data_IF_028935765212
#
_entry.id   IF_028935765212
#
_cell.length_a   1.000
_cell.length_b   1.000
_cell.length_c   1.000
_cell.angle_alpha   90.00
_cell.angle_beta   90.00
_cell.angle_gamma   90.00
#
_symmetry.space_group_name_H-M   'P 1'
#
loop_
_entity.id
_entity.type
_entity.pdbx_description
1 polymer ?
#
# COMPACT_ATOMS: atom_id res chain seq x y z
N UNK A 1 30.59 -20.28 10.59
CA UNK A 1 29.27 -19.55 10.24
C UNK A 1 28.76 -20.60 9.12
N UNK A 2 29.39 -20.65 7.73
CA UNK A 2 29.27 -21.60 6.45
C UNK A 2 29.52 -23.21 7.08
N UNK A 3 30.23 -23.36 7.88
CA UNK A 3 30.45 -24.80 8.43
C UNK A 3 29.55 -25.98 9.43
N UNK A 4 28.78 -24.14 9.83
CA UNK A 4 27.58 -24.44 11.11
C UNK A 4 26.49 -24.53 10.29
N UNK A 5 26.22 -24.15 9.23
CA UNK A 5 25.61 -24.09 8.22
C UNK A 5 25.31 -25.38 7.53
N UNK A 6 26.56 -25.92 7.25
CA UNK A 6 26.82 -27.00 6.62
C UNK A 6 26.17 -28.55 6.96
N UNK A 7 25.98 -28.36 8.41
CA UNK A 7 25.54 -29.46 9.41
C UNK A 7 24.41 -29.81 9.89
N UNK A 8 23.37 -28.76 9.43
CA UNK A 8 21.88 -27.81 9.97
C UNK A 8 21.27 -27.57 9.03
N UNK A 9 21.44 -28.01 7.61
CA UNK A 9 20.20 -27.56 6.35
C UNK A 9 19.48 -28.28 6.24
N UNK A 10 18.84 -29.21 6.66
CA UNK A 10 17.76 -30.31 6.65
C UNK A 10 16.69 -29.29 7.38
N UNK A 11 16.76 -28.28 8.06
CA UNK A 11 16.04 -27.78 9.21
C UNK A 11 15.87 -26.35 8.99
N UNK A 12 16.34 -25.56 7.92
CA UNK A 12 16.30 -24.34 7.51
C UNK A 12 15.06 -23.58 6.76
N UNK A 13 14.56 -23.47 7.25
CA UNK A 13 13.05 -22.48 6.84
C UNK A 13 13.30 -21.18 6.07
N UNK A 14 14.06 -20.11 6.69
CA UNK A 14 14.20 -19.26 6.25
C UNK A 14 16.06 -18.99 6.36
N UNK A 15 16.88 -18.38 4.90
CA UNK A 15 17.75 -18.25 4.87
C UNK A 15 18.12 -16.65 4.31
N UNK A 16 18.77 -16.25 4.95
CA UNK A 16 19.14 -14.52 4.91
C UNK A 16 20.67 -14.83 4.47
N UNK A 17 21.34 -14.64 2.80
CA UNK A 17 22.48 -14.60 2.40
C UNK A 17 22.92 -13.43 1.99
N UNK A 18 23.67 -12.65 3.46
CA UNK A 18 24.86 -11.57 3.00
C UNK A 18 26.25 -11.90 2.55
N UNK A 19 26.57 -11.22 1.79
CA UNK A 19 28.13 -11.13 1.22
C UNK A 19 28.17 -12.34 0.91
N UNK A 20 27.37 -13.20 0.25
CA UNK A 20 28.04 -14.78 0.18
C UNK A 20 28.61 -14.46 -1.69
N UNK A 21 29.18 -15.52 -1.86
CA UNK A 21 29.77 -15.43 -3.10
C UNK A 21 28.71 -16.45 -3.89
N UNK A 22 28.48 -16.60 -4.85
CA UNK A 22 27.22 -17.22 -5.64
C UNK A 22 27.63 -18.73 -5.58
N UNK A 23 28.43 -19.07 -5.82
CA UNK A 23 29.22 -20.50 -5.27
C UNK A 23 28.56 -21.15 -4.44
N UNK A 24 28.36 -20.22 -3.03
CA UNK A 24 28.10 -20.76 -1.86
C UNK A 24 26.74 -20.51 -1.44
N UNK A 25 26.25 -19.80 -2.46
CA UNK A 25 24.49 -19.75 -2.66
C UNK A 25 24.14 -21.25 -3.32
N UNK A 26 24.76 -21.48 -4.72
CA UNK A 26 24.76 -22.46 -5.36
C UNK A 26 24.40 -24.15 -4.05
N UNK A 27 25.22 -23.80 -3.67
CA UNK A 27 25.41 -25.48 -2.79
C UNK A 27 24.32 -25.38 -1.61
N UNK A 28 24.07 -23.79 -1.14
CA UNK A 28 23.47 -24.00 -0.19
C UNK A 28 22.06 -23.95 -0.78
N UNK A 29 21.55 -23.78 -1.54
CA UNK A 29 20.39 -24.13 -2.27
C UNK A 29 19.90 -25.71 -2.64
N UNK A 30 21.09 -26.02 -3.04
CA UNK A 30 21.42 -27.59 -3.40
C UNK A 30 20.92 -28.46 -2.58
N UNK A 31 21.45 -28.03 -0.73
CA UNK A 31 21.04 -29.04 -0.11
C UNK A 31 19.55 -28.66 0.90
N UNK A 32 18.98 -27.53 0.53
CA UNK A 32 18.02 -27.00 1.51
C UNK A 32 16.65 -26.95 0.29
N UNK A 33 16.87 -28.29 -0.76
CA UNK A 33 15.73 -27.87 -1.47
C UNK A 33 14.28 -28.15 -1.24
N UNK A 34 14.22 -28.93 -0.45
CA UNK A 34 12.71 -29.08 0.44
C UNK A 34 12.33 -28.74 1.39
N UNK A 35 12.97 -27.82 2.50
CA UNK A 35 12.99 -27.47 3.37
C UNK A 35 12.92 -25.74 3.35
N UNK A 36 13.50 -24.86 2.31
CA UNK A 36 13.49 -23.36 2.16
C UNK A 36 11.66 -23.02 2.04
N UNK A 37 11.37 -22.39 2.62
CA UNK A 37 10.06 -21.98 2.55
C UNK A 37 10.40 -20.03 2.05
N UNK A 38 11.58 -19.13 2.44
CA UNK A 38 11.93 -18.17 2.63
C UNK A 38 13.54 -17.76 2.01
N UNK A 39 13.53 -17.04 1.23
CA UNK A 39 15.31 -17.28 0.83
C UNK A 39 15.29 -15.70 0.41
N UNK A 40 15.98 -14.71 1.43
CA UNK A 40 16.47 -13.63 1.00
C UNK A 40 18.20 -13.64 0.66
N UNK A 41 18.45 -12.66 -0.30
CA UNK A 41 19.40 -12.60 -1.00
C UNK A 41 19.95 -10.75 -1.12
N UNK A 42 21.28 -10.92 -0.02
CA UNK A 42 21.87 -9.56 0.19
C UNK A 42 23.15 -10.26 -0.87
N UNK A 43 23.56 -9.90 -2.24
CA UNK A 43 24.42 -10.19 -2.80
C UNK A 43 25.30 -9.14 -3.23
N UNK A 44 26.73 -9.22 -2.59
CA UNK A 44 27.84 -8.36 -2.51
C UNK A 44 28.59 -9.11 -3.13
N UNK A 45 29.17 -8.21 -4.73
CA UNK A 45 29.99 -9.22 -5.57
C UNK A 45 31.27 -8.60 -5.42
N UNK A 46 32.16 -9.38 -4.85
CA UNK A 46 33.67 -9.29 -4.83
C UNK A 46 34.35 -9.38 -5.84
N UNK A 47 34.75 -9.25 -7.36
CA UNK A 47 35.26 -9.90 -8.23
C UNK A 47 35.08 -11.50 -8.71
N UNK A 48 34.18 -11.06 -9.83
CA UNK A 48 33.59 -12.71 -10.27
C UNK A 48 34.58 -13.45 -11.31
N UNK A 49 35.72 -14.53 -11.03
CA UNK A 49 35.85 -15.03 -12.33
C UNK A 49 35.33 -15.64 -13.59
N UNK A 50 35.80 -14.79 -14.54
CA UNK A 50 34.48 -14.29 -15.64
C UNK A 50 34.66 -15.79 -17.08
N UNK A 51 34.93 -16.79 -16.42
CA UNK A 51 34.48 -18.16 -17.28
C UNK A 51 34.14 -19.57 -16.81
N UNK A 52 33.28 -19.59 -15.26
CA UNK A 52 32.49 -20.84 -15.23
C UNK A 52 31.49 -21.04 -16.24
N UNK A 53 31.44 -22.14 -17.39
CA UNK A 53 29.91 -22.73 -17.50
C UNK A 53 29.66 -23.62 -16.76
N UNK A 54 28.51 -23.06 -16.06
CA UNK A 54 27.38 -23.79 -14.87
C UNK A 54 26.85 -25.17 -16.38
N UNK A 55 27.03 -26.35 -15.82
CA UNK A 55 26.39 -27.54 -16.25
C UNK A 55 25.35 -28.46 -15.66
N UNK A 56 25.15 -27.31 -14.46
CA UNK A 56 24.67 -28.70 -13.38
C UNK A 56 22.70 -28.24 -13.99
N UNK A 57 21.93 -29.19 -14.08
CA UNK A 57 20.39 -29.29 -14.20
C UNK A 57 20.07 -28.69 -12.94
N UNK A 58 19.10 -27.82 -12.49
CA UNK A 58 18.83 -27.57 -11.32
C UNK A 58 17.53 -28.05 -11.21
N UNK A 59 17.77 -28.83 -9.59
CA UNK A 59 16.53 -29.43 -8.65
C UNK A 59 15.52 -28.01 -8.38
N UNK A 60 14.11 -28.45 -8.36
CA UNK A 60 13.46 -27.49 -8.03
C UNK A 60 13.18 -27.27 -6.83
N UNK A 61 13.16 -26.18 -6.46
CA UNK A 61 12.95 -25.36 -4.61
C UNK A 61 11.62 -25.31 -4.08
N UNK A 62 10.84 -26.92 -4.29
CA UNK A 62 9.44 -27.21 -4.36
C UNK A 62 8.74 -26.57 -3.09
N UNK A 63 9.24 -26.07 -1.99
CA UNK A 63 8.79 -25.62 -0.52
C UNK A 63 9.36 -23.63 -0.73
N UNK A 64 9.91 -23.58 -1.68
CA UNK A 64 10.05 -21.88 -1.74
C UNK A 64 8.64 -21.12 -2.19
N UNK A 65 8.31 -20.68 -1.09
CA UNK A 65 7.57 -19.46 -1.54
C UNK A 65 7.43 -18.31 -1.36
N UNK A 66 8.82 -17.49 -0.84
CA UNK A 66 9.07 -16.50 -1.09
C UNK A 66 10.51 -15.95 -1.52
N UNK A 67 10.85 -15.01 -2.39
CA UNK A 67 11.90 -14.74 -2.63
C UNK A 67 12.20 -12.77 -2.80
N UNK A 68 13.30 -12.89 -1.31
CA UNK A 68 13.47 -11.65 -1.11
C UNK A 68 14.81 -11.14 -1.81
N UNK A 69 14.76 -9.85 -2.65
CA UNK A 69 16.28 -9.62 -3.63
C UNK A 69 16.16 -8.12 -2.96
N UNK A 70 17.78 -8.06 -2.36
CA UNK A 70 18.56 -7.11 -0.83
C UNK A 70 19.66 -6.07 -1.98
N UNK A 71 19.74 -6.74 -3.16
CA UNK A 71 21.30 -5.80 -4.08
C UNK A 71 20.95 -4.79 -3.93
N UNK A 72 22.81 -4.13 -4.31
CA UNK A 72 22.87 -2.97 -4.10
C UNK A 72 23.65 -2.78 -5.87
N UNK A 73 23.73 -3.15 -6.47
CA UNK A 73 24.75 -3.32 -7.35
C UNK A 73 24.92 -4.03 -8.88
N UNK A 74 25.20 -3.62 -9.66
CA UNK A 74 25.00 -3.59 -11.40
C UNK A 74 25.41 -5.70 -11.54
N UNK A 75 24.24 -6.24 -11.78
CA UNK A 75 24.16 -7.56 -11.65
C UNK A 75 24.07 -7.47 -13.46
N UNK A 76 23.56 -6.44 -13.91
CA UNK A 76 23.88 -7.05 -15.80
C UNK A 76 24.35 -8.04 -16.31
N UNK A 77 25.60 -8.44 -16.23
CA UNK A 77 26.45 -9.34 -16.78
C UNK A 77 26.53 -10.89 -15.99
N UNK A 78 25.01 -10.94 -15.09
CA UNK A 78 24.59 -11.88 -14.33
C UNK A 78 23.03 -12.84 -15.04
N UNK A 79 22.93 -12.53 -16.12
CA UNK A 79 21.42 -12.82 -16.45
C UNK A 79 21.65 -14.72 -16.18
N UNK A 80 22.85 -15.21 -16.73
CA UNK A 80 22.72 -16.71 -16.49
C UNK A 80 22.56 -16.89 -14.88
N UNK A 81 22.72 -16.72 -13.73
CA UNK A 81 22.45 -16.86 -12.48
C UNK A 81 20.87 -16.66 -12.50
N UNK A 82 20.13 -15.15 -12.34
CA UNK A 82 19.13 -14.82 -12.15
C UNK A 82 18.39 -16.24 -13.09
N UNK A 83 18.32 -16.24 -14.29
CA UNK A 83 17.77 -17.83 -15.01
C UNK A 83 17.90 -18.58 -14.57
N UNK A 84 18.83 -19.11 -13.89
CA UNK A 84 19.00 -20.66 -12.95
C UNK A 84 18.35 -20.42 -11.77
N UNK A 85 18.36 -19.50 -11.05
CA UNK A 85 17.41 -19.43 -9.94
C UNK A 85 15.84 -19.18 -10.29
N UNK A 86 15.53 -18.47 -11.40
CA UNK A 86 13.98 -18.36 -11.29
C UNK A 86 13.32 -19.82 -11.79
N UNK A 87 13.94 -20.66 -12.60
CA UNK A 87 14.07 -22.20 -12.80
C UNK A 87 13.90 -22.86 -11.99
N UNK A 88 14.51 -22.57 -10.62
CA UNK A 88 13.89 -23.51 -9.15
C UNK A 88 12.87 -22.69 -8.74
N UNK A 89 11.99 -21.61 -8.76
CA UNK A 89 10.97 -21.22 -8.05
C UNK A 89 9.79 -21.02 -8.83
N UNK A 90 9.54 -22.20 -9.42
CA UNK A 90 8.21 -22.36 -9.93
C UNK A 90 7.11 -22.39 -8.71
N UNK A 91 7.12 -22.53 -7.27
CA UNK A 91 6.55 -22.33 -5.94
C UNK A 91 6.35 -21.00 -5.31
N UNK A 92 7.14 -19.81 -6.03
CA UNK A 92 7.16 -18.79 -5.18
C UNK A 92 5.72 -18.12 -5.42
N UNK A 93 5.61 -17.34 -4.68
CA UNK A 93 3.85 -16.52 -4.34
C UNK A 93 4.62 -15.30 -4.36
N UNK A 94 5.37 -14.88 -3.22
CA UNK A 94 5.78 -13.01 -3.13
C UNK A 94 7.11 -13.22 -3.48
N UNK A 95 6.87 -12.09 -4.43
CA UNK A 95 8.74 -11.54 -4.77
C UNK A 95 8.95 -10.43 -4.19
N UNK A 96 9.74 -10.29 -3.22
CA UNK A 96 10.21 -8.68 -2.81
C UNK A 96 11.50 -7.82 -3.44
N UNK A 97 11.37 -6.73 -4.25
CA UNK A 97 12.88 -6.66 -4.65
C UNK A 97 13.05 -4.72 -4.43
N UNK A 98 14.10 -4.69 -3.76
CA UNK A 98 14.48 -3.69 -2.54
C UNK A 98 15.45 -2.54 -3.66
N UNK A 99 15.94 -2.96 -4.51
CA UNK A 99 17.25 -2.55 -5.36
C UNK A 99 17.49 -2.72 -6.79
N UNK A 100 16.96 -3.48 -7.08
CA UNK A 100 17.70 -4.38 -8.90
C UNK A 100 18.03 -3.56 -9.65
N UNK A 101 19.11 -2.68 -9.27
CA UNK A 101 19.87 -2.34 -10.37
C UNK A 101 20.72 -3.05 -11.27
N UNK A 102 20.33 -2.96 -12.58
CA UNK A 102 20.86 -3.51 -13.78
C UNK A 102 20.36 -5.25 -13.51
N UNK A 103 19.60 -5.68 -13.01
CA UNK A 103 19.06 -7.02 -13.12
C UNK A 103 17.94 -7.35 -13.23
N UNK A 104 16.72 -6.04 -13.42
CA UNK A 104 15.42 -5.91 -13.47
C UNK A 104 14.70 -6.66 -14.88
N UNK A 105 15.07 -6.29 -15.99
CA UNK A 105 14.94 -7.18 -16.94
C UNK A 105 15.19 -8.82 -17.16
N UNK A 106 16.26 -9.64 -16.54
CA UNK A 106 16.32 -10.51 -16.83
C UNK A 106 15.69 -11.23 -15.73
N UNK A 107 15.32 -10.80 -14.47
CA UNK A 107 14.72 -11.22 -13.61
C UNK A 107 12.84 -11.04 -13.81
N UNK A 108 12.41 -10.05 -14.88
CA UNK A 108 11.01 -9.94 -14.91
C UNK A 108 11.08 -11.15 -16.19
N UNK A 109 11.90 -11.36 -16.76
CA UNK A 109 11.87 -12.29 -18.07
C UNK A 109 11.66 -13.59 -17.56
N UNK A 110 12.73 -14.00 -16.18
CA UNK A 110 12.59 -15.41 -15.55
C UNK A 110 11.37 -15.47 -14.65
N UNK A 111 10.56 -14.23 -13.97
CA UNK A 111 9.64 -14.77 -13.13
C UNK A 111 8.46 -15.03 -14.17
N UNK A 112 8.09 -14.29 -15.26
CA UNK A 112 7.54 -14.63 -16.41
C UNK A 112 7.88 -15.88 -16.71
N UNK A 113 9.18 -16.87 -16.93
CA UNK A 113 8.91 -17.69 -18.05
C UNK A 113 8.83 -18.71 -16.70
N UNK A 114 9.11 -18.51 -15.45
CA UNK A 114 9.79 -19.84 -14.80
C UNK A 114 8.74 -20.04 -13.23
N UNK A 115 8.29 -18.71 -13.12
CA UNK A 115 7.29 -18.52 -11.42
C UNK A 115 5.76 -18.19 -11.51
N UNK A 116 5.21 -19.16 -12.34
CA UNK A 116 3.87 -19.40 -12.76
C UNK A 116 2.94 -19.13 -11.54
N UNK A 117 3.26 -19.01 -10.11
CA UNK A 117 2.61 -18.67 -8.87
C UNK A 117 3.00 -17.81 -8.38
N UNK A 118 3.42 -16.72 -9.12
CA UNK A 118 4.15 -15.16 -8.61
C UNK A 118 2.64 -14.34 -8.63
N UNK A 119 2.64 -13.78 -7.41
CA UNK A 119 1.16 -13.37 -7.06
C UNK A 119 0.83 -11.85 -6.42
N UNK A 120 2.08 -12.02 -5.61
CA UNK A 120 2.71 -10.63 -4.83
C UNK A 120 3.61 -10.09 -5.19
N UNK A 121 3.83 -8.80 -4.66
CA UNK A 121 5.33 -8.15 -5.14
C UNK A 121 5.26 -7.38 -4.08
N UNK A 122 6.32 -6.80 -3.44
CA UNK A 122 6.92 -5.55 -2.94
C UNK A 122 8.04 -4.85 -3.88
N UNK A 123 7.81 -3.46 -3.99
CA UNK A 123 8.77 -3.04 -4.77
C UNK A 123 9.71 -1.89 -3.64
N UNK A 124 10.44 -1.97 -3.62
CA UNK A 124 11.71 -0.53 -2.85
C UNK A 124 11.67 -1.36 -1.43
N UNK A 125 12.21 -0.19 -0.55
CA UNK A 125 12.28 -0.78 0.88
C UNK A 125 12.11 0.25 1.39
N UNK A 126 11.49 0.58 2.75
CA UNK A 126 11.40 1.28 4.00
C UNK A 126 12.55 1.95 4.48
N UNK A 127 13.21 3.24 4.04
CA UNK A 127 14.47 3.64 4.52
C UNK A 127 14.19 5.06 4.28
N UNK A 128 14.33 5.38 5.72
CA UNK A 128 14.40 7.51 5.44
C UNK A 128 15.69 7.27 5.15
N UNK A 129 15.67 8.70 4.27
CA UNK A 129 16.81 9.67 3.56
C UNK A 129 17.69 8.43 2.45
N UNK A 130 17.27 7.40 2.13
CA UNK A 130 17.68 6.62 1.06
C UNK A 130 17.25 7.31 -0.46
N UNK A 131 18.32 7.51 -1.24
CA UNK A 131 18.12 7.50 -2.99
C UNK A 131 16.91 6.52 -3.48
N UNK A 132 16.07 7.09 -4.35
CA UNK A 132 15.31 6.11 -5.19
C UNK A 132 16.37 5.00 -5.82
N UNK A 133 15.78 3.68 -5.70
CA UNK A 133 16.16 2.48 -5.91
C UNK A 133 15.82 2.03 -6.56
N UNK A 134 14.38 1.98 -7.46
CA UNK A 134 13.82 1.42 -8.77
C UNK A 134 13.22 2.63 -9.38
N UNK A 135 13.34 2.63 -10.54
CA UNK A 135 12.79 3.50 -11.34
C UNK A 135 11.77 3.64 -11.99
N UNK A 136 10.54 3.89 -12.59
CA UNK A 136 9.15 3.79 -12.63
C UNK A 136 9.14 2.66 -14.03
N UNK A 137 9.93 2.53 -14.81
CA UNK A 137 10.16 1.79 -16.32
C UNK A 137 10.57 0.38 -15.67
N UNK A 138 11.26 0.56 -14.42
CA UNK A 138 11.98 -0.79 -14.30
C UNK A 138 10.86 -1.45 -13.19
N UNK A 139 9.79 -0.80 -12.24
CA UNK A 139 8.92 -1.19 -11.50
C UNK A 139 7.98 -1.90 -12.66
N UNK A 140 7.60 -0.95 -13.80
CA UNK A 140 6.40 -1.50 -15.30
C UNK A 140 6.79 -2.72 -15.43
N UNK A 141 8.21 -3.13 -15.68
CA UNK A 141 8.87 -4.10 -16.19
C UNK A 141 8.78 -5.34 -15.44
N UNK A 142 8.90 -5.29 -14.07
CA UNK A 142 8.63 -5.95 -13.19
C UNK A 142 6.89 -5.82 -12.93
N UNK A 143 6.08 -5.56 -13.03
CA UNK A 143 4.43 -5.32 -12.70
C UNK A 143 4.37 -6.17 -13.84
N UNK A 144 4.90 -6.10 -15.43
CA UNK A 144 4.52 -6.67 -16.65
C UNK A 144 4.81 -8.23 -16.71
N UNK A 145 5.32 -8.69 -15.14
CA UNK A 145 6.26 -9.85 -15.58
C UNK A 145 4.79 -11.47 -14.66
N UNK A 146 3.95 -10.86 -14.72
CA UNK A 146 3.00 -11.99 -14.10
C UNK A 146 2.04 -12.07 -14.62
N UNK A 147 1.97 -13.54 -15.41
CA UNK A 147 1.35 -14.46 -15.94
C UNK A 147 -0.23 -14.06 -15.66
N UNK A 148 0.08 -14.97 -13.68
CA UNK A 148 -1.83 -14.71 -13.48
C UNK A 148 -2.28 -13.35 -13.23
N UNK A 149 -1.54 -12.48 -12.81
CA UNK A 149 -2.13 -11.23 -12.49
C UNK A 149 -1.59 -10.70 -10.79
N UNK A 150 -1.31 -9.92 -10.88
CA UNK A 150 -0.95 -9.37 -9.31
C UNK A 150 -1.96 -9.64 -8.80
N UNK A 151 -2.40 -10.16 -7.33
CA UNK A 151 -3.03 -9.92 -6.38
C UNK A 151 -2.95 -8.99 -5.38
N UNK A 152 -1.29 -8.55 -4.84
CA UNK A 152 -0.92 -7.57 -4.30
C UNK A 152 0.05 -6.91 -4.66
N UNK A 153 0.11 -5.84 -4.60
CA UNK A 153 1.05 -4.78 -4.99
C UNK A 153 1.74 -3.85 -3.94
N UNK A 154 2.72 -3.93 -3.49
CA UNK A 154 3.20 -3.00 -1.99
C UNK A 154 4.41 -2.23 -2.63
N UNK A 155 4.24 -1.16 -2.49
CA UNK A 155 5.20 0.07 -3.34
C UNK A 155 5.68 0.65 -2.02
N UNK A 156 7.13 0.53 -1.98
CA UNK A 156 7.71 1.37 -0.86
C UNK A 156 8.72 2.50 -1.45
N UNK A 157 9.04 3.60 -0.69
CA UNK A 157 9.54 4.99 -0.75
C UNK A 157 10.26 5.19 -1.81
N UNK A 158 11.40 4.20 -1.86
CA UNK A 158 12.58 3.91 -3.02
C UNK A 158 11.95 3.82 -4.06
N UNK A 159 10.54 3.39 -4.49
CA UNK A 159 10.39 3.35 -5.87
C UNK A 159 9.99 4.25 -6.29
N UNK A 160 10.31 4.54 -7.39
CA UNK A 160 9.58 5.83 -8.21
C UNK A 160 7.80 4.94 -9.22
N UNK A 161 6.65 5.55 -8.95
CA UNK A 161 5.91 4.41 -9.15
C UNK A 161 4.64 5.83 -9.89
N UNK A 162 5.07 5.58 -11.51
CA UNK A 162 4.32 6.68 -11.74
C UNK A 162 3.94 6.37 -12.89
N UNK A 163 3.26 6.96 -14.76
CA UNK A 163 2.52 6.83 -15.25
C UNK A 163 3.26 4.90 -15.73
N UNK A 164 4.34 4.70 -16.66
CA UNK A 164 4.62 3.34 -16.79
C UNK A 164 4.26 2.36 -15.72
N UNK A 165 4.27 2.29 -14.70
CA UNK A 165 3.93 1.66 -13.33
C UNK A 165 2.76 1.12 -13.30
N UNK A 166 2.09 2.65 -13.63
CA UNK A 166 0.26 2.48 -13.38
C UNK A 166 -0.06 1.85 -14.75
N UNK A 167 0.45 2.17 -15.83
CA UNK A 167 -0.32 1.49 -17.21
C UNK A 167 0.48 -0.27 -17.16
N UNK A 168 1.43 -0.61 -16.68
CA UNK A 168 1.86 -1.80 -16.33
C UNK A 168 0.61 -2.25 -15.31
N UNK A 169 0.13 -1.99 -14.21
CA UNK A 169 -0.49 -2.51 -13.08
C UNK A 169 -1.75 -2.18 -13.61
N UNK A 170 -2.40 -1.80 -14.74
CA UNK A 170 -3.98 -2.01 -15.05
C UNK A 170 -4.43 -2.81 -15.67
N UNK A 171 -3.03 -3.60 -16.85
CA UNK A 171 -3.38 -4.92 -16.73
C UNK A 171 -3.79 -6.48 -15.86
N UNK A 172 -3.34 -5.87 -14.42
CA UNK A 172 -4.04 -6.53 -13.52
C UNK A 172 -5.09 -5.86 -12.35
N UNK A 173 -5.54 -5.33 -13.03
CA UNK A 173 -6.73 -4.81 -11.70
C UNK A 173 -8.32 -6.05 -11.72
N UNK A 174 -8.42 -6.62 -12.73
CA UNK A 174 -9.39 -8.09 -12.59
C UNK A 174 -8.77 -8.50 -11.72
N UNK A 175 -7.33 -8.88 -11.07
CA UNK A 175 -6.93 -9.66 -10.32
C UNK A 175 -6.67 -9.14 -8.89
N UNK A 176 -6.51 -8.04 -9.15
CA UNK A 176 -6.08 -7.25 -7.66
C UNK A 176 -7.27 -6.69 -6.02
N UNK A 177 -6.15 -7.54 -5.61
CA UNK A 177 -7.44 -7.79 -4.47
C UNK A 177 -6.41 -6.26 -3.13
N UNK A 178 -4.92 -6.32 -3.51
CA UNK A 178 -4.80 -5.13 -2.44
C UNK A 178 -3.83 -4.22 -3.32
N UNK A 179 -3.58 -3.14 -3.17
CA UNK A 179 -2.94 -2.21 -3.44
C UNK A 179 -2.15 -1.36 -2.05
N UNK A 180 -0.80 -1.18 -2.15
CA UNK A 180 -0.69 -0.75 -0.74
C UNK A 180 0.62 0.79 -1.87
N UNK A 181 0.25 1.68 -1.88
CA UNK A 181 1.10 2.78 -2.17
C UNK A 181 2.01 3.80 -1.34
N UNK A 182 3.37 3.19 -0.82
CA UNK A 182 3.96 4.10 0.12
C UNK A 182 4.48 5.61 -0.44
N UNK A 183 4.94 6.62 0.11
CA UNK A 183 5.08 8.23 0.02
C UNK A 183 5.53 8.46 -1.49
N UNK A 184 6.36 7.34 -2.39
CA UNK A 184 6.84 7.78 -3.32
C UNK A 184 6.51 7.08 -4.94
N UNK A 185 5.14 7.12 -4.54
CA UNK A 185 4.21 6.80 -5.59
C UNK A 185 3.78 7.88 -5.97
N UNK A 186 4.50 8.58 -7.49
CA UNK A 186 4.13 9.70 -8.11
C UNK A 186 2.66 9.78 -8.83
N UNK A 187 1.79 8.95 -8.08
CA UNK A 187 0.46 8.57 -8.68
C UNK A 187 -0.41 9.89 -8.59
N UNK A 188 -1.43 10.58 -9.51
CA UNK A 188 -1.66 11.35 -9.62
C UNK A 188 -3.37 11.22 -8.87
N UNK A 189 -4.39 11.90 -8.86
CA UNK A 189 -5.97 11.88 -8.09
C UNK A 189 -6.39 10.72 -9.21
N UNK A 190 -6.19 10.91 -10.31
CA UNK A 190 -6.72 10.05 -11.11
C UNK A 190 -6.27 8.73 -11.14
N UNK A 191 -5.13 8.34 -10.57
CA UNK A 191 -5.06 6.78 -10.99
C UNK A 191 -5.56 6.66 -9.46
N UNK A 192 -5.85 6.69 -8.80
CA UNK A 192 -6.65 6.39 -7.83
C UNK A 192 -8.09 5.85 -7.96
N UNK A 193 -8.79 7.33 -9.24
CA UNK A 193 -10.20 6.55 -9.08
C UNK A 193 -9.53 5.82 -10.21
N UNK A 194 -8.84 5.46 -11.11
CA UNK A 194 -8.68 4.54 -12.31
C UNK A 194 -8.81 3.27 -11.53
N UNK A 195 -7.38 2.92 -10.37
CA UNK A 195 -7.82 1.16 -9.55
C UNK A 195 -9.07 1.13 -9.20
N UNK A 196 -9.72 2.02 -8.17
CA UNK A 196 -11.15 2.25 -7.41
C UNK A 196 -12.03 1.15 -8.12
N UNK A 197 -12.03 2.44 -9.36
CA UNK A 197 -13.11 1.81 -10.70
C UNK A 197 -12.70 0.90 -11.67
N UNK A 198 -11.91 0.70 -11.75
CA UNK A 198 -11.52 -0.70 -12.73
C UNK A 198 -11.27 -1.92 -12.09
N UNK A 199 -11.15 -1.94 -10.59
CA UNK A 199 -10.28 -3.40 -9.65
C UNK A 199 -11.72 -4.07 -8.98
N UNK A 200 -12.25 -4.75 -9.71
CA UNK A 200 -13.27 -5.79 -9.43
C UNK A 200 -13.04 -6.46 -8.18
N UNK A 201 -11.81 -6.91 -7.67
CA UNK A 201 -11.53 -7.85 -6.24
C UNK A 201 -10.53 -7.06 -5.47
N UNK A 202 -10.68 -5.59 -5.50
CA UNK A 202 -10.10 -4.67 -4.74
C UNK A 202 -10.37 -4.82 -3.22
N UNK A 203 -9.61 -5.47 -2.47
CA UNK A 203 -10.33 -5.50 -0.59
C UNK A 203 -9.54 -4.24 -0.16
N UNK A 204 -8.35 -4.00 -0.29
CA UNK A 204 -7.60 -3.01 0.23
C UNK A 204 -6.66 -1.98 -0.86
N UNK A 205 -6.86 -0.58 -0.54
CA UNK A 205 -6.23 0.80 -0.63
C UNK A 205 -5.89 1.92 -0.03
N UNK A 206 -4.18 1.58 0.37
CA UNK A 206 -3.48 1.82 1.36
C UNK A 206 -2.58 3.08 0.41
N UNK A 207 -3.27 4.36 0.33
CA UNK A 207 -2.15 5.19 0.64
C UNK A 207 -1.03 5.52 1.64
N UNK A 208 -1.94 5.86 2.97
CA UNK A 208 -1.16 6.01 4.31
C UNK A 208 -1.11 4.96 5.24
N UNK A 209 0.05 4.89 4.74
CA UNK A 209 0.72 3.35 5.54
C UNK A 209 1.53 3.76 7.03
N UNK A 210 1.70 4.92 7.35
CA UNK A 210 2.35 5.39 8.57
C UNK A 210 1.76 6.24 8.94
N UNK A 211 1.43 6.71 9.92
CA UNK A 211 0.92 8.08 10.75
C UNK A 211 1.79 8.94 11.02
N UNK A 212 3.38 8.24 11.15
CA UNK A 212 4.20 9.31 11.88
C UNK A 212 5.20 10.09 10.93
N UNK A 213 4.93 9.43 9.54
CA UNK A 213 5.84 9.92 8.21
C UNK A 213 5.12 11.28 7.71
N UNK A 214 5.63 11.96 7.46
CA UNK A 214 5.22 13.01 6.64
C UNK A 214 5.04 12.84 5.02
N UNK A 215 3.44 13.29 4.84
CA UNK A 215 3.14 13.00 3.46
C UNK A 215 3.63 13.91 2.63
N UNK A 216 4.10 13.63 1.76
CA UNK A 216 4.04 14.22 0.22
C UNK A 216 2.97 14.68 -0.31
N UNK A 217 2.65 15.52 -0.99
CA UNK A 217 1.75 16.43 -1.76
C UNK A 217 0.70 15.50 -2.83
N UNK A 218 1.40 14.30 -3.12
CA UNK A 218 1.26 13.65 -4.28
C UNK A 218 0.23 11.81 -3.64
N UNK A 219 -0.18 12.44 -2.46
CA UNK A 219 -0.44 11.08 -1.52
C UNK A 219 -2.19 11.92 -1.32
N UNK A 220 -3.05 12.51 -2.17
CA UNK A 220 -4.38 12.81 -2.19
C UNK A 220 -4.87 13.08 -3.04
N UNK A 221 -6.20 12.12 -3.40
CA UNK A 221 -7.26 12.32 -4.19
C UNK A 221 -7.65 13.58 -4.22
N UNK A 222 -7.88 14.38 -5.14
CA UNK A 222 -9.34 15.50 -4.67
C UNK A 222 -10.46 15.03 -4.52
N UNK A 223 -11.16 15.80 -3.91
CA UNK A 223 -12.90 15.30 -3.60
C UNK A 223 -13.31 15.76 -4.65
N UNK A 224 -13.30 16.67 -6.23
CA UNK A 224 -13.62 16.09 -7.56
C UNK A 224 -13.72 15.05 -8.32
N UNK A 225 -12.50 14.73 -7.90
CA UNK A 225 -11.99 13.35 -8.81
C UNK A 225 -12.82 11.98 -8.09
N UNK A 226 -12.32 12.05 -6.55
CA UNK A 226 -13.01 11.36 -5.60
C UNK A 226 -14.28 10.95 -5.78
N UNK A 227 -15.40 12.28 -6.01
CA UNK A 227 -16.48 12.07 -6.23
C UNK A 227 -16.84 11.46 -7.70
N UNK A 228 -16.16 11.27 -9.12
CA UNK A 228 -16.00 10.84 -10.06
C UNK A 228 -17.54 11.02 -10.36
N UNK A 229 -18.23 11.71 -10.76
CA UNK A 229 -19.53 12.22 -11.70
C UNK A 229 -19.65 12.16 -12.64
N UNK A 230 -20.14 11.32 -13.40
CA UNK A 230 -20.93 11.43 -14.67
C UNK A 230 -21.62 12.59 -15.27
N UNK A 231 -20.85 13.63 -16.24
CA UNK A 231 -21.36 14.93 -16.22
C UNK A 231 -22.76 14.95 -17.21
N UNK A 232 -22.92 13.67 -17.79
CA UNK A 232 -24.41 13.48 -18.40
C UNK A 232 -25.37 13.23 -17.65
N UNK A 233 -25.14 12.21 -16.56
CA UNK A 233 -26.29 11.49 -15.63
C UNK A 233 -26.02 12.39 -14.43
N UNK A 234 -25.54 13.44 -14.04
CA UNK A 234 -25.07 13.95 -12.76
C UNK A 234 -25.25 12.82 -11.77
N UNK A 235 -24.76 11.92 -11.98
CA UNK A 235 -24.81 10.30 -11.14
C UNK A 235 -23.85 10.02 -10.70
N UNK A 236 -23.39 9.54 -10.04
CA UNK A 236 -21.69 8.96 -9.16
C UNK A 236 -21.57 7.26 -10.03
N UNK A 237 -20.68 7.80 -10.64
CA UNK A 237 -19.98 6.36 -11.58
C UNK A 237 -20.03 4.96 -10.40
N UNK A 238 -20.65 3.96 -11.21
CA UNK A 238 -20.65 2.86 -10.15
C UNK A 238 -18.89 2.48 -10.42
N UNK A 239 -18.20 1.93 -8.93
CA UNK A 239 -16.82 1.43 -8.60
C UNK A 239 -16.77 0.21 -8.93
N UNK A 240 -16.44 -0.52 -9.65
CA UNK A 240 -16.59 -2.11 -9.42
C UNK A 240 -15.64 -2.73 -8.01
N UNK A 241 -15.08 -1.90 -7.41
CA UNK A 241 -14.42 -2.15 -5.53
C UNK A 241 -15.29 -1.99 -4.74
N UNK A 242 -16.73 -1.42 -5.52
CA UNK A 242 -18.03 -0.78 -4.29
C UNK A 242 -18.38 -1.86 -3.19
N UNK A 243 -18.45 -3.26 -3.52
CA UNK A 243 -19.20 -4.17 -2.88
C UNK A 243 -17.84 -5.04 -2.29
N UNK A 244 -16.33 -4.83 -2.20
CA UNK A 244 -15.35 -5.60 -2.41
C UNK A 244 -14.27 -4.92 -1.21
N UNK A 245 -14.00 -3.26 -1.60
CA UNK A 245 -14.01 -2.52 -0.93
C UNK A 245 -13.93 -2.89 0.53
N UNK A 246 -12.37 -3.30 1.45
CA UNK A 246 -12.72 -3.20 2.94
C UNK A 246 -11.58 -2.49 4.21
N UNK A 247 -10.68 -2.27 3.05
CA UNK A 247 -9.66 -0.93 3.86
C UNK A 247 -9.65 -0.10 3.03
N UNK A 248 -10.03 1.67 3.18
CA UNK A 248 -9.85 2.53 2.51
C UNK A 248 -8.87 3.68 3.27
N UNK A 249 -7.33 3.66 2.84
CA UNK A 249 -6.41 4.36 3.79
C UNK A 249 -6.40 5.59 2.46
N UNK A 250 -7.16 6.44 2.74
CA UNK A 250 -6.01 7.89 1.47
C UNK A 250 -6.77 9.09 2.13
N UNK A 251 -6.24 10.21 1.82
CA UNK A 251 -6.35 11.31 2.43
C UNK A 251 -7.45 12.05 0.74
N UNK A 252 -8.52 12.58 1.30
CA UNK A 252 -9.39 13.21 0.38
C UNK A 252 -9.12 14.59 0.65
N UNK A 253 -8.59 15.39 -0.35
CA UNK A 253 -8.25 17.26 -0.32
C UNK A 253 -9.35 18.00 -1.24
N UNK A 254 -8.81 19.21 -1.33
CA UNK A 254 -9.42 20.15 -2.17
C UNK A 254 -10.94 20.14 -1.62
N UNK A 255 -11.44 20.11 -0.67
CA UNK A 255 -12.79 20.81 0.16
C UNK A 255 -12.80 21.91 0.66
N UNK A 256 -13.56 22.92 -0.12
CA UNK A 256 -13.68 23.95 0.60
C UNK A 256 -14.26 24.44 2.04
N UNK A 257 -13.68 24.68 2.34
CA UNK A 257 -14.24 24.71 4.32
C UNK A 257 -14.40 26.20 4.37
N UNK A 258 -15.00 26.97 4.10
CA UNK A 258 -15.58 28.50 4.41
C UNK A 258 -15.82 28.89 5.89
N UNK A 259 -16.21 27.75 6.45
CA UNK A 259 -16.35 28.11 7.98
C UNK A 259 -15.00 27.98 8.74
N UNK A 260 -13.96 27.67 8.21
CA UNK A 260 -12.31 27.94 8.77
C UNK A 260 -11.64 28.96 8.72
N UNK A 261 -11.41 30.32 9.31
CA UNK A 261 -10.52 31.25 9.15
C UNK A 261 -8.74 31.22 8.80
N UNK A 262 -9.07 29.97 8.11
CA UNK A 262 -7.04 29.58 7.53
C UNK A 262 -6.77 30.26 6.35
N UNK A 263 -5.83 30.94 6.09
CA UNK A 263 -5.38 31.38 4.95
C UNK A 263 -5.27 29.58 4.10
N UNK A 264 -4.96 28.62 5.02
CA UNK A 264 -4.36 27.25 3.62
C UNK A 264 -6.06 26.69 3.46
N UNK A 265 -7.40 27.42 3.65
CA UNK A 265 -8.68 26.63 3.55
C UNK A 265 -8.75 27.10 1.55
N UNK A 266 -9.08 26.05 1.25
CA UNK A 266 -9.71 26.06 -0.28
C UNK A 266 -10.68 26.86 -0.53
N UNK A 267 -10.64 28.21 -1.24
CA UNK A 267 -11.75 28.59 -1.36
C UNK A 267 -12.89 28.35 -2.22
N UNK A 268 -14.32 28.48 -1.77
CA UNK A 268 -15.19 27.95 -2.86
C UNK A 268 -15.55 29.29 -4.22
N UNK A 269 -15.82 28.57 -5.14
CA UNK A 269 -16.32 28.78 -6.46
C UNK A 269 -17.56 29.66 -6.72
N UNK A 270 -18.33 28.95 -5.50
CA UNK A 270 -19.80 29.50 -5.84
C UNK A 270 -20.28 29.04 -3.87
N UNK A 271 -20.92 30.26 -3.23
CA UNK A 271 -21.80 29.69 -1.93
C UNK A 271 -22.19 28.51 -1.86
N UNK A 272 -21.63 27.79 -0.62
CA UNK A 272 -22.14 26.20 -0.56
C UNK A 272 -21.45 25.23 -1.14
N UNK A 273 -20.85 25.56 -2.31
CA UNK A 273 -19.79 24.52 -2.88
C UNK A 273 -19.31 23.54 -1.84
N UNK A 274 -18.73 23.94 -1.22
CA UNK A 274 -18.17 23.09 0.35
C UNK A 274 -19.01 22.12 0.72
N UNK A 275 -20.18 23.02 0.66
CA UNK A 275 -21.05 21.70 1.66
C UNK A 275 -21.68 20.39 0.64
N UNK A 276 -22.13 21.16 -1.15
CA UNK A 276 -22.14 20.11 -2.17
C UNK A 276 -21.28 19.01 -2.39
N UNK A 277 -19.97 19.42 -2.73
CA UNK A 277 -18.80 18.60 -2.41
C UNK A 277 -18.73 17.43 -1.14
N UNK A 278 -18.88 18.09 0.02
CA UNK A 278 -18.89 17.00 1.42
C UNK A 278 -20.03 15.93 0.89
N UNK A 279 -21.19 16.69 0.49
CA UNK A 279 -22.37 15.33 0.66
C UNK A 279 -22.60 14.30 -0.67
N UNK A 280 -21.26 14.84 -1.86
CA UNK A 280 -21.16 13.88 -2.80
C UNK A 280 -20.16 13.27 -2.54
N UNK A 281 -19.43 13.26 -1.74
CA UNK A 281 -18.63 12.53 -0.95
C UNK A 281 -18.48 11.74 -0.13
N UNK A 282 -19.62 11.86 1.00
CA UNK A 282 -20.19 11.19 1.89
C UNK A 282 -21.17 10.09 0.72
N UNK A 283 -21.77 10.15 -0.37
CA UNK A 283 -22.84 9.01 -0.80
C UNK A 283 -21.68 8.57 -1.64
N UNK A 284 -20.71 8.98 -2.20
CA UNK A 284 -19.42 7.67 -2.87
C UNK A 284 -19.01 6.75 -1.67
N UNK A 285 -18.93 7.05 -0.10
CA UNK A 285 -18.16 6.65 1.07
C UNK A 285 -19.26 5.82 1.25
N UNK A 286 -20.94 5.83 1.60
CA UNK A 286 -21.83 5.27 2.04
C UNK A 286 -21.97 4.38 0.74
N UNK A 287 -21.38 3.72 -0.11
CA UNK A 287 -21.85 2.84 -0.83
C UNK A 287 -20.85 1.32 -1.03
N UNK A 288 -19.83 1.95 0.06
CA UNK A 288 -18.81 1.19 0.01
C UNK A 288 -19.48 0.03 1.68
N UNK A 289 -20.46 -0.05 1.44
CA UNK A 289 -21.34 -1.06 2.80
C UNK A 289 -20.45 -2.43 3.17
N UNK A 290 -18.95 -2.73 2.98
CA UNK A 290 -18.26 -3.87 3.41
C UNK A 290 -17.17 -3.04 4.08
N UNK A 291 -17.05 -1.75 3.98
CA UNK A 291 -15.81 -0.62 4.85
C UNK A 291 -15.82 -1.11 5.86
N UNK A 292 -14.18 -1.94 6.72
CA UNK A 292 -14.41 -2.29 8.15
C UNK A 292 -13.02 -1.24 8.52
N UNK A 293 -12.45 -0.67 7.84
CA UNK A 293 -10.82 0.57 7.92
C UNK A 293 -11.24 1.93 6.92
N UNK A 294 -11.65 2.82 7.56
CA UNK A 294 -11.45 4.11 7.35
C UNK A 294 -10.76 5.26 7.49
N UNK A 295 -9.37 5.10 7.27
CA UNK A 295 -8.65 6.62 7.57
C UNK A 295 -8.68 7.48 6.03
N UNK A 296 -8.80 8.68 6.84
CA UNK A 296 -9.28 9.83 6.42
C UNK A 296 -7.93 10.88 6.13
N UNK A 297 -7.48 10.86 7.87
CA UNK A 297 -6.82 11.71 8.05
C UNK A 297 -5.52 10.80 8.49
N UNK A 298 -4.06 11.91 8.75
CA UNK A 298 -2.65 11.51 8.90
C UNK A 298 -2.10 12.14 9.56
N UNK A 299 -0.55 12.31 10.14
CA UNK A 299 -0.21 12.50 11.52
C UNK A 299 0.88 13.60 10.70
N UNK A 300 0.39 14.11 9.88
CA UNK A 300 1.42 15.82 9.45
C UNK A 300 1.52 16.95 10.40
N UNK A 301 2.40 17.44 10.19
CA UNK A 301 3.01 18.91 11.24
C UNK A 301 1.67 19.71 11.06
N UNK A 302 0.89 19.72 9.79
CA UNK A 302 -0.43 20.91 10.37
C UNK A 302 -1.69 20.00 10.23
N UNK A 303 -2.27 20.61 10.50
CA UNK A 303 -3.87 20.13 10.43
C UNK A 303 -4.08 20.55 8.75
N UNK A 304 -5.02 19.25 8.21
CA UNK A 304 -5.84 19.46 7.30
C UNK A 304 -6.88 20.20 7.19
N UNK A 305 -6.96 21.35 6.17
CA UNK A 305 -7.79 22.33 6.47
C UNK A 305 -8.84 22.48 5.44
N UNK A 306 -8.46 21.96 4.42
CA UNK A 306 -9.23 21.18 3.09
C UNK A 306 -9.92 19.56 2.68
N UNK A 307 -10.40 19.80 4.24
CA UNK A 307 -11.01 18.39 4.19
C UNK A 307 -12.06 17.82 4.66
N UNK A 308 -12.90 16.65 4.75
CA UNK A 308 -14.17 16.36 4.98
C UNK A 308 -14.33 17.31 6.27
N UNK A 309 -15.73 17.97 6.81
CA UNK A 309 -16.31 18.10 7.83
C UNK A 309 -16.96 16.67 8.77
N UNK A 310 -16.01 16.30 9.69
CA UNK A 310 -16.81 14.90 10.18
C UNK A 310 -18.14 15.32 11.37
N UNK A 311 -18.69 16.52 10.80
CA UNK A 311 -20.05 16.62 11.50
C UNK A 311 -21.79 16.00 10.78
N UNK A 312 -22.39 16.13 11.78
CA UNK A 312 -24.02 15.36 11.19
C UNK A 312 -24.82 16.17 10.11
N UNK A 313 -24.13 17.80 10.61
CA UNK A 313 -24.69 18.77 9.93
C UNK A 313 -23.78 19.13 8.11
N UNK A 314 -22.72 18.67 8.09
CA UNK A 314 -22.29 18.01 6.61
C UNK A 314 -22.34 16.68 5.98
N UNK A 315 -23.08 15.77 6.59
CA UNK A 315 -23.93 15.00 5.81
C UNK A 315 -23.44 13.39 6.22
N UNK A 316 -22.44 13.31 7.10
CA UNK A 316 -21.97 12.30 7.87
C UNK A 316 -22.99 11.22 8.09
N UNK A 317 -23.91 11.79 8.23
CA UNK A 317 -25.65 10.51 8.30
C UNK A 317 -25.42 9.77 7.51
N UNK A 318 -24.73 10.11 6.01
CA UNK A 318 -25.33 9.15 5.15
C UNK A 318 -23.89 8.04 5.03
N UNK A 319 -23.29 7.98 5.73
CA UNK A 319 -22.60 6.83 6.61
C UNK A 319 -22.80 5.60 7.44
N UNK A 320 -24.16 5.82 7.77
CA UNK A 320 -24.94 5.32 8.56
C UNK A 320 -25.02 3.41 8.03
N UNK A 321 -25.22 3.55 6.68
CA UNK A 321 -25.06 1.90 6.22
C UNK A 321 -23.45 1.16 6.43
N UNK A 322 -22.54 1.90 6.99
CA UNK A 322 -21.21 1.35 6.63
C UNK A 322 -21.21 0.78 7.98
N UNK A 323 -22.00 -0.65 8.32
CA UNK A 323 -22.31 -1.15 9.83
C UNK A 323 -20.69 -2.40 9.99
N UNK A 324 -20.21 -2.67 9.28
CA UNK A 324 -18.72 -3.39 8.98
C UNK A 324 -17.85 -2.37 9.66
N UNK A 325 -18.15 -0.80 9.82
CA UNK A 325 -16.37 -0.10 9.70
C UNK A 325 -16.48 -0.39 11.18
N UNK A 326 -15.04 -0.75 11.64
CA UNK A 326 -14.48 -1.11 12.71
C UNK A 326 -13.67 -0.03 13.30
N UNK A 327 -12.91 0.63 12.66
CA UNK A 327 -11.56 1.65 12.32
C UNK A 327 -11.87 2.64 11.52
N UNK A 328 -12.31 4.27 12.29
CA UNK A 328 -11.80 5.54 11.66
C UNK A 328 -10.48 6.00 12.27
N UNK A 329 -9.82 6.72 11.34
CA UNK A 329 -8.99 7.58 11.46
C UNK A 329 -8.96 8.64 10.67
N UNK A 330 -8.90 10.28 11.48
CA UNK A 330 -9.69 11.25 11.25
C UNK A 330 -8.42 12.18 11.62
N UNK A 331 -6.94 11.52 12.43
CA UNK A 331 -5.65 12.47 12.71
C UNK A 331 -5.66 13.37 12.14
N UNK A 332 -5.30 15.07 12.82
CA UNK A 332 -4.77 15.91 12.42
C UNK A 332 -6.09 16.30 11.15
N UNK A 333 -7.20 15.66 10.35
CA UNK A 333 -8.12 16.46 10.35
C UNK A 333 -8.72 18.11 10.99
N UNK A 334 -9.22 19.38 10.38
CA UNK A 334 -9.89 19.84 11.17
C UNK A 334 -11.34 19.60 11.37
N UNK A 335 -12.04 18.77 12.14
CA UNK A 335 -13.07 18.04 12.38
C UNK A 335 -13.85 18.95 13.50
N UNK A 336 -15.17 18.73 13.35
CA UNK A 336 -16.12 19.04 14.56
C UNK A 336 -16.95 18.12 15.39
N UNK A 337 -15.72 16.99 15.59
CA UNK A 337 -16.88 15.86 16.34
C UNK A 337 -17.27 16.03 17.78
N UNK A 338 -18.25 16.82 18.03
CA UNK A 338 -19.04 16.82 18.84
C UNK A 338 -19.65 15.18 19.75
N UNK A 339 -20.16 15.63 21.04
CA UNK A 339 -21.11 14.37 21.57
C UNK A 339 -22.13 13.84 20.55
N UNK A 340 -22.93 14.75 19.51
CA UNK A 340 -24.43 14.36 18.66
C UNK A 340 -23.54 13.31 17.91
N UNK A 341 -22.07 13.69 17.36
CA UNK A 341 -21.60 12.88 16.64
C UNK A 341 -21.30 11.59 16.71
N UNK A 342 -20.77 11.43 18.09
CA UNK A 342 -20.06 10.25 18.60
C UNK A 342 -21.07 9.14 19.38
N UNK A 343 -22.00 10.07 19.37
CA UNK A 343 -23.57 9.06 19.93
C UNK A 343 -24.09 8.53 18.70
N UNK A 344 -23.97 9.35 17.55
CA UNK A 344 -24.51 8.59 16.15
C UNK A 344 -23.44 7.76 15.94
N UNK A 345 -22.31 8.08 15.69
CA UNK A 345 -21.30 6.50 14.84
C UNK A 345 -21.73 5.31 16.14
N UNK A 346 -21.36 5.79 17.12
CA UNK A 346 -21.99 4.11 17.88
C UNK A 346 -23.24 3.71 18.01
N UNK A 347 -23.96 4.25 17.41
CA UNK A 347 -25.34 4.01 17.33
C UNK A 347 -25.48 3.40 16.10
N UNK A 348 -24.63 3.69 14.95
CA UNK A 348 -24.91 3.42 13.42
C UNK A 348 -23.90 2.07 12.97
N UNK A 349 -22.68 2.74 13.59
CA UNK A 349 -22.07 1.36 12.90
C UNK A 349 -21.08 0.69 14.49
N UNK A 350 -22.06 -0.60 14.87
CA UNK A 350 -21.95 -1.66 15.88
C UNK A 350 -20.98 -2.08 16.32
N UNK A 351 -19.90 -1.83 14.61
CA UNK A 351 -18.65 -2.54 14.97
C UNK A 351 -17.52 -1.81 15.17
N UNK A 352 -17.46 -0.47 15.34
CA UNK A 352 -16.44 0.68 15.70
C UNK A 352 -15.77 0.39 16.71
N UNK A 353 -14.74 0.14 16.75
CA UNK A 353 -13.73 -0.38 18.12
C UNK A 353 -12.22 0.70 18.23
N UNK A 354 -12.12 1.33 17.42
CA UNK A 354 -11.01 2.39 17.49
C UNK A 354 -10.90 3.61 16.40
N UNK A 355 -10.92 4.81 16.95
CA UNK A 355 -10.78 6.01 16.61
C UNK A 355 -9.31 6.70 16.54
N UNK A 356 -9.15 7.24 15.81
CA UNK A 356 -7.29 8.25 15.60
C UNK A 356 -8.45 9.58 15.38
N UNK A 357 -7.34 9.98 16.69
CA UNK A 357 -7.23 12.16 15.97
C UNK A 357 -8.32 12.56 17.09
N UNK A 358 -9.03 11.98 17.70
CA UNK A 358 -9.66 12.49 18.81
C UNK A 358 -9.00 13.60 20.09
N UNK A 359 -8.37 14.78 20.05
CA UNK A 359 -7.70 14.68 21.00
C UNK A 359 -8.13 16.53 21.77
N UNK A 360 -7.37 17.05 22.43
CA UNK A 360 -8.25 17.98 23.64
C UNK A 360 -9.06 18.88 22.92
N UNK A 361 -9.08 19.07 21.74
CA UNK A 361 -10.71 19.89 21.36
C UNK A 361 -12.03 19.34 20.98
N UNK A 362 -11.57 18.04 21.25
CA UNK A 362 -12.77 16.81 21.66
C UNK A 362 -13.28 16.64 22.86
N UNK A 363 -12.87 17.21 24.24
CA UNK A 363 -12.39 16.66 25.50
C UNK A 363 -14.30 16.56 25.92
N UNK A 364 -15.38 16.87 25.08
CA UNK A 364 -16.77 16.07 25.57
C UNK A 364 -17.03 14.88 25.00
N UNK A 365 -16.16 15.15 24.30
CA UNK A 365 -16.86 13.48 22.82
C UNK A 365 -16.04 12.40 23.07
N UNK A 366 -14.98 12.86 23.83
CA UNK A 366 -13.46 11.70 24.52
C UNK A 366 -14.22 11.37 25.95
N UNK A 367 -14.75 12.23 26.29
CA UNK A 367 -15.58 11.75 27.82
C UNK A 367 -16.80 11.26 28.11
N UNK A 368 -17.60 11.34 27.09
CA UNK A 368 -18.84 10.95 26.74
C UNK A 368 -18.63 9.28 25.86
N UNK A 369 -17.37 9.15 25.19
CA UNK A 369 -17.17 7.55 24.80
C UNK A 369 -16.37 6.47 25.83
N UNK A 370 -15.77 7.46 26.72
CA UNK A 370 -14.71 6.66 27.85
C UNK A 370 -15.73 6.29 28.86
N UNK A 371 -16.72 7.10 29.31
CA UNK A 371 -17.90 6.67 29.76
C UNK A 371 -19.58 5.53 29.59
N UNK A 372 -19.42 5.70 28.16
CA UNK A 372 -20.56 5.08 27.62
C UNK A 372 -20.19 3.47 26.64
N UNK A 373 -19.00 3.95 26.40
CA UNK A 373 -18.40 3.49 25.26
C UNK A 373 -17.12 3.09 25.79
N UNK A 374 -16.56 2.13 26.77
CA UNK A 374 -15.00 2.06 27.47
C UNK A 374 -14.17 1.24 26.29
N UNK A 375 -15.24 0.36 25.43
CA UNK A 375 -14.37 -0.54 24.59
C UNK A 375 -14.15 0.00 23.11
N UNK A 376 -14.50 1.11 22.91
CA UNK A 376 -13.39 2.18 21.60
C UNK A 376 -12.36 2.55 22.45
N UNK A 377 -11.44 2.34 21.64
CA UNK A 377 -9.66 2.50 21.92
C UNK A 377 -9.82 3.68 20.79
N UNK A 378 -9.31 5.29 22.36
CA UNK A 378 -9.22 6.30 21.70
C UNK A 378 -7.20 6.28 21.61
N UNK A 379 -7.17 6.63 20.26
CA UNK A 379 -6.00 6.88 20.48
C UNK A 379 -5.43 8.30 19.76
N UNK A 380 -4.71 8.82 20.64
CA UNK A 380 -4.19 10.14 20.71
C UNK A 380 -2.82 10.63 20.07
N UNK A 381 -2.71 10.94 19.02
CA UNK A 381 -1.23 11.41 18.67
C UNK A 381 -0.67 12.78 19.23
N UNK A 382 0.16 12.52 19.64
CA UNK A 382 1.03 13.96 20.11
C UNK A 382 1.54 14.39 21.16
N UNK A 383 0.58 13.38 22.17
CA UNK A 383 1.04 13.74 23.95
C UNK A 383 2.42 13.97 24.19
N UNK A 384 3.75 13.09 23.49
CA UNK A 384 5.02 13.51 24.08
C UNK A 384 6.13 14.17 23.28
N UNK A 385 5.28 15.71 22.94
CA UNK A 385 6.33 16.32 22.21
C UNK A 385 6.09 17.62 22.56
N UNK A 386 5.50 18.45 23.78
CA UNK A 386 5.45 19.52 24.40
C UNK A 386 7.14 19.67 24.74
#
# INVERSE_FOLDING_TARGET
MLQHLYRRCCQVRSLTCTELELKNIKCILDRCTNTLVDLSLAIKIDDYPKKEKLQIEPEELTSLKKLTLLCSMDLSHKRGFWLWLCKRCSHVEEVIVERPSGFVKSLAEGMLTHMPNVNIIQLGRHSPGASYGLADMEAAELLSSSRKGWKAVKVKHTTEFGKASMEALANHFATLEMLVADQSADLEAYDWVLVLSSSTNLHSLIAIVDINKRLGEGHCIKANNFIDLDPIEGSLKPWLCGTTLRVLKIRISDIPRPDLKSKWVVKETYPGQGRDMQIQVYDRLARMTHLETLWLGHNEISWQFDCLEMSLDSGMFQLGGLRELSELNVSNMKTRIGVPEVEWMTSNWPRLRTIYGLNDQHNEAVQWLQQHHPEIVLVIYGAGRR
#
